data_IF_899242853671
#
_entry.id   IF_899242853671
#
_cell.length_a   1.000
_cell.length_b   1.000
_cell.length_c   1.000
_cell.angle_alpha   90.00
_cell.angle_beta   90.00
_cell.angle_gamma   90.00
#
_symmetry.space_group_name_H-M   'P 1'
#
loop_
_entity.id
_entity.type
_entity.pdbx_description
1 polymer ?
#
# COMPACT_ATOMS: atom_id res chain seq x y z
N UNK A 1 -5.88 18.40 -0.49
CA UNK A 1 -6.79 17.29 -0.25
C UNK A 1 -8.68 18.06 -0.74
N UNK A 2 -8.86 17.64 -1.74
CA UNK A 2 -10.68 17.50 -2.25
C UNK A 2 -10.99 16.70 -2.04
N UNK A 3 -12.41 16.80 -1.69
CA UNK A 3 -13.29 15.28 -1.70
C UNK A 3 -13.14 13.69 -1.40
N UNK A 4 -12.15 13.53 -0.53
CA UNK A 4 -11.83 12.80 0.24
C UNK A 4 -10.95 11.64 -0.32
N UNK A 5 -10.66 12.10 -1.53
CA UNK A 5 -8.86 11.61 -1.84
C UNK A 5 -8.09 11.86 -1.34
N UNK A 6 -7.22 10.56 -1.27
CA UNK A 6 -5.62 10.69 -0.26
C UNK A 6 -4.52 11.72 -1.30
N UNK A 7 -4.46 12.16 -2.63
CA UNK A 7 -3.85 12.09 -3.54
C UNK A 7 -4.54 12.94 -4.45
N UNK A 8 -3.28 14.09 -5.17
CA UNK A 8 -3.65 14.01 -6.57
C UNK A 8 -2.35 14.36 -7.10
N UNK A 9 -2.01 14.32 -8.56
CA UNK A 9 -0.52 14.42 -9.47
C UNK A 9 -0.57 15.34 -9.29
N UNK A 10 1.03 15.88 -9.17
CA UNK A 10 1.04 17.18 -9.31
C UNK A 10 1.09 17.72 -10.78
N UNK A 11 0.78 19.16 -10.66
CA UNK A 11 0.07 19.29 -11.83
C UNK A 11 0.98 20.00 -13.37
N UNK A 12 2.39 19.84 -12.44
CA UNK A 12 3.12 20.64 -13.84
C UNK A 12 3.96 18.90 -14.16
N UNK A 13 3.42 17.78 -13.65
CA UNK A 13 3.26 16.68 -14.55
C UNK A 13 2.72 16.53 -15.94
N UNK A 14 3.67 16.67 -16.76
CA UNK A 14 3.15 16.03 -18.22
C UNK A 14 2.28 14.42 -18.43
N UNK A 15 1.25 14.13 -19.19
CA UNK A 15 0.64 12.65 -19.32
C UNK A 15 1.72 11.63 -19.50
N UNK A 16 3.14 12.07 -20.28
CA UNK A 16 4.05 11.15 -20.76
C UNK A 16 5.36 10.90 -19.47
N UNK A 17 4.73 11.83 -17.92
CA UNK A 17 5.93 11.53 -17.27
C UNK A 17 4.84 11.08 -15.97
N UNK A 18 3.29 11.35 -15.96
CA UNK A 18 2.77 11.14 -15.00
C UNK A 18 2.39 9.04 -14.64
N UNK A 19 2.92 8.42 -15.64
CA UNK A 19 3.12 7.14 -15.07
C UNK A 19 4.11 6.67 -14.55
N UNK A 20 4.98 7.41 -14.34
CA UNK A 20 6.87 7.35 -13.60
C UNK A 20 6.06 7.71 -12.02
N UNK A 21 4.96 8.75 -11.81
CA UNK A 21 4.73 9.19 -10.60
C UNK A 21 3.73 8.53 -10.04
N UNK A 22 3.58 7.01 -9.31
CA UNK A 22 2.75 6.58 -9.18
C UNK A 22 2.18 6.36 -7.54
N UNK A 23 1.30 6.45 -6.92
CA UNK A 23 0.96 6.41 -5.57
C UNK A 23 1.38 5.16 -4.75
N UNK A 24 1.86 5.38 -3.74
CA UNK A 24 2.02 3.72 -2.88
C UNK A 24 0.99 2.44 -2.84
N UNK A 25 -0.54 3.31 -3.49
CA UNK A 25 -1.55 2.85 -3.62
C UNK A 25 -1.58 1.68 -4.97
N UNK A 26 -0.81 2.33 -5.35
CA UNK A 26 -0.83 2.15 -7.09
C UNK A 26 0.31 1.04 -7.56
N UNK A 27 1.14 0.66 -6.23
CA UNK A 27 1.89 -0.23 -6.72
C UNK A 27 1.60 -1.60 -5.96
N UNK A 28 2.26 -2.70 -6.35
CA UNK A 28 2.49 -3.76 -5.42
C UNK A 28 3.58 -4.01 -4.38
N UNK A 29 2.89 -4.33 -3.36
CA UNK A 29 3.79 -4.24 -1.79
C UNK A 29 4.76 -4.76 -2.00
N UNK A 30 4.71 -5.81 -2.41
CA UNK A 30 5.92 -6.72 -2.69
C UNK A 30 7.15 -5.87 -3.41
N UNK A 31 6.96 -4.94 -4.45
CA UNK A 31 8.26 -4.06 -4.63
C UNK A 31 8.47 -3.48 -3.43
N UNK A 32 7.77 -2.86 -3.38
CA UNK A 32 8.47 -2.10 -1.95
C UNK A 32 8.69 -2.97 -0.80
N UNK A 33 8.63 -3.64 -0.38
CA UNK A 33 8.54 -4.68 0.85
C UNK A 33 10.02 -4.98 0.13
N UNK A 34 10.34 -5.70 -1.13
CA UNK A 34 11.96 -5.77 -1.87
C UNK A 34 12.58 -4.33 -1.52
N UNK A 35 12.54 -2.91 -1.87
CA UNK A 35 13.24 -2.14 -2.05
C UNK A 35 13.71 -1.89 -0.24
N UNK A 36 12.91 -2.02 0.80
CA UNK A 36 13.10 -1.91 2.22
C UNK A 36 13.76 -2.74 2.39
N UNK A 37 13.76 -4.41 1.95
CA UNK A 37 15.17 -5.22 2.46
C UNK A 37 15.92 -5.45 2.00
N UNK A 38 15.95 -4.90 0.91
CA UNK A 38 17.44 -3.78 0.34
C UNK A 38 18.56 -2.86 0.97
N UNK A 39 17.22 -2.08 1.45
CA UNK A 39 18.10 -1.14 2.40
C UNK A 39 18.02 -1.66 3.96
N UNK A 40 17.20 -2.66 4.35
CA UNK A 40 17.09 -3.19 5.83
C UNK A 40 19.00 -4.17 6.07
N UNK A 41 19.30 -4.41 5.31
CA UNK A 41 20.99 -5.41 5.53
C UNK A 41 21.48 -4.07 5.51
N UNK A 42 21.62 -2.57 5.67
CA UNK A 42 22.66 -1.49 5.92
C UNK A 42 22.23 -0.79 6.71
N UNK A 43 21.21 -1.37 7.72
CA UNK A 43 20.37 -0.41 9.13
C UNK A 43 20.12 -1.55 10.22
N UNK A 44 20.66 -1.19 11.38
CA UNK A 44 21.16 -1.93 12.36
C UNK A 44 19.17 -2.01 13.51
N UNK A 45 18.75 -1.04 12.74
CA UNK A 45 17.40 -0.68 13.27
C UNK A 45 16.62 -1.17 12.19
N UNK A 46 15.17 -1.12 12.89
CA UNK A 46 13.93 -1.54 12.18
C UNK A 46 13.61 -0.48 11.45
N UNK A 47 12.47 -0.15 10.12
CA UNK A 47 12.28 0.64 9.20
C UNK A 47 11.13 0.66 9.46
N UNK A 48 10.57 2.00 9.47
CA UNK A 48 9.15 2.41 9.45
C UNK A 48 8.18 1.80 8.00
N UNK A 49 8.60 0.58 7.79
CA UNK A 49 7.32 0.08 6.72
C UNK A 49 6.26 0.38 6.47
N UNK A 50 5.38 0.98 6.15
CA UNK A 50 3.98 0.90 5.48
C UNK A 50 3.45 0.26 4.40
N UNK A 51 2.34 -0.73 4.83
CA UNK A 51 2.03 -1.35 3.52
C UNK A 51 0.91 -0.28 3.24
N UNK A 52 0.43 0.25 1.87
CA UNK A 52 -0.79 0.63 1.24
C UNK A 52 -1.43 -0.13 0.63
N UNK A 53 -2.39 -0.54 1.21
CA UNK A 53 -3.58 -1.62 0.43
C UNK A 53 -4.76 -0.65 -0.15
N UNK A 54 -4.93 -1.42 -1.85
CA UNK A 54 -6.66 -0.56 -2.08
C UNK A 54 -7.65 -1.94 -1.79
N UNK A 55 -8.65 -1.44 -1.04
CA UNK A 55 -10.11 -2.48 -0.90
C UNK A 55 -9.93 -3.47 -1.83
N UNK A 56 -10.91 -2.83 -3.30
CA UNK A 56 -10.68 -3.04 -4.59
C UNK A 56 -9.55 -3.01 -5.30
N UNK A 57 -8.39 -3.89 -5.73
CA UNK A 57 -7.70 -3.46 -6.72
C UNK A 57 -7.73 -3.97 -8.35
N UNK A 58 -7.05 -2.88 -8.92
CA UNK A 58 -6.86 -2.84 -10.03
C UNK A 58 -6.33 -4.14 -10.77
N UNK A 59 -6.76 -4.10 -12.26
CA UNK A 59 -6.50 -5.35 -12.70
C UNK A 59 -4.89 -5.53 -13.10
N UNK A 60 -3.74 -6.69 -12.82
CA UNK A 60 -2.85 -6.65 -12.68
C UNK A 60 -1.93 -6.10 -11.96
N UNK A 61 -2.30 -5.33 -10.90
CA UNK A 61 -1.89 -4.51 -10.17
C UNK A 61 -0.97 -6.09 -9.27
N UNK A 62 -1.59 -7.06 -8.97
CA UNK A 62 -1.15 -8.23 -7.86
C UNK A 62 -0.86 -9.32 -8.61
N UNK A 63 -0.24 -9.22 -9.47
CA UNK A 63 -0.11 -10.85 -10.57
C UNK A 63 0.13 -12.59 -10.07
N UNK A 64 0.48 -12.15 -8.39
CA UNK A 64 0.46 -13.16 -7.66
C UNK A 64 -0.64 -13.54 -7.11
N UNK A 65 -1.81 -12.93 -7.43
CA UNK A 65 -3.28 -12.94 -7.08
C UNK A 65 -3.96 -13.98 -7.54
N UNK A 66 -3.73 -14.91 -8.59
CA UNK A 66 -4.27 -15.24 -10.08
C UNK A 66 -5.29 -15.86 -9.37
N UNK A 67 -6.40 -15.99 -10.06
CA UNK A 67 -7.86 -16.83 -10.00
C UNK A 67 -8.40 -16.13 -8.84
N UNK A 68 -8.18 -15.02 -8.13
CA UNK A 68 -9.06 -14.59 -7.29
C UNK A 68 -9.50 -13.19 -7.40
N UNK A 69 -10.55 -12.78 -6.24
CA UNK A 69 -11.39 -12.03 -6.55
C UNK A 69 -10.42 -10.65 -6.60
N UNK A 70 -11.19 -9.23 -6.96
CA UNK A 70 -10.01 -7.97 -7.41
C UNK A 70 -10.48 -7.57 -5.90
N UNK A 71 -10.88 -8.18 -4.94
CA UNK A 71 -10.65 -7.30 -3.33
C UNK A 71 -9.67 -8.40 -2.76
N UNK A 72 -9.08 -6.85 -1.94
CA UNK A 72 -7.98 -7.28 -0.88
C UNK A 72 -8.55 -8.35 0.48
N UNK A 73 -7.93 -9.22 0.95
CA UNK A 73 -8.35 -10.16 2.00
C UNK A 73 -7.49 -9.92 3.34
N UNK A 74 -7.93 -10.22 4.48
CA UNK A 74 -6.75 -10.50 5.07
C UNK A 74 -6.03 -11.90 5.21
N UNK A 75 -5.79 -12.91 4.02
CA UNK A 75 -5.51 -13.72 3.81
C UNK A 75 -4.00 -12.85 3.09
N UNK A 76 -4.55 -12.22 1.88
CA UNK A 76 -3.57 -10.94 1.30
C UNK A 76 -2.62 -10.49 2.08
N UNK A 77 -2.99 -9.68 3.10
CA UNK A 77 -2.44 -9.06 4.07
C UNK A 77 -0.89 -10.07 4.66
N UNK A 78 -1.77 -11.05 5.47
CA UNK A 78 -0.77 -12.20 5.69
C UNK A 78 0.13 -13.18 4.99
N UNK A 79 -0.41 -12.44 3.82
CA UNK A 79 1.17 -13.49 2.26
C UNK A 79 2.03 -12.16 2.30
N UNK A 80 1.84 -10.72 2.40
CA UNK A 80 2.59 -10.18 2.06
C UNK A 80 3.38 -9.52 3.62
N UNK A 81 2.69 -9.65 4.78
CA UNK A 81 3.12 -9.81 6.25
C UNK A 81 4.67 -10.96 6.28
N UNK A 82 4.17 -12.10 5.67
CA UNK A 82 4.59 -13.54 5.40
C UNK A 82 6.21 -12.97 4.70
N UNK A 83 6.00 -12.54 3.90
CA UNK A 83 6.99 -11.98 2.83
C UNK A 83 7.36 -11.33 3.11
N UNK A 84 7.39 -10.02 3.96
CA UNK A 84 8.29 -9.07 4.49
C UNK A 84 9.63 -10.01 5.54
N UNK A 85 8.63 -10.98 6.52
CA UNK A 85 9.45 -11.68 7.67
C UNK A 85 10.44 -11.89 6.70
N UNK A 86 10.17 -12.84 5.74
CA UNK A 86 11.40 -13.61 4.85
C UNK A 86 12.26 -13.11 4.27
N UNK A 87 12.13 -11.93 3.81
CA UNK A 87 12.92 -11.00 3.49
C UNK A 87 13.46 -10.18 4.50
N UNK A 88 13.47 -10.23 5.69
CA UNK A 88 14.45 -9.73 6.75
C UNK A 88 13.60 -8.39 7.13
N UNK A 89 12.60 -8.18 6.74
CA UNK A 89 11.95 -6.60 7.45
C UNK A 89 11.90 -7.42 8.81
N UNK A 90 12.07 -6.29 9.69
CA UNK A 90 12.26 -6.34 11.50
C UNK A 90 11.05 -5.77 12.01
N UNK A 91 10.13 -5.23 11.13
CA UNK A 91 9.03 -4.25 11.69
C UNK A 91 8.09 -3.82 10.76
N UNK A 92 6.56 -3.94 10.69
CA UNK A 92 5.54 -3.22 9.55
C UNK A 92 5.02 -2.64 10.87
N UNK A 93 5.09 -0.49 10.18
CA UNK A 93 5.00 0.05 11.03
C UNK A 93 3.37 0.20 11.02
N UNK A 94 2.65 0.39 9.85
CA UNK A 94 1.17 0.49 9.90
C UNK A 94 0.91 0.14 8.32
N UNK A 95 -0.53 -0.51 8.56
CA UNK A 95 -1.32 -0.81 7.55
C UNK A 95 -2.59 0.10 6.85
N UNK A 96 -2.50 0.88 6.19
CA UNK A 96 -3.40 1.71 5.50
C UNK A 96 -3.70 1.35 4.52
N UNK A 97 -5.24 1.58 4.65
CA UNK A 97 -5.79 0.90 3.57
C UNK A 97 -7.09 2.26 2.79
N UNK A 98 -6.84 1.92 1.56
CA UNK A 98 -8.06 2.95 0.35
C UNK A 98 -8.98 2.28 0.20
N UNK A 99 -9.91 2.84 0.50
CA UNK A 99 -11.44 2.40 -0.22
C UNK A 99 -12.06 3.42 -0.91
N UNK A 100 -12.56 3.00 -2.28
CA UNK A 100 -12.94 4.68 -3.32
C UNK A 100 -14.43 4.72 -2.61
N UNK A 101 -15.06 4.02 -1.92
CA UNK A 101 -16.47 4.46 -1.63
C UNK A 101 -17.08 4.96 0.03
N UNK A 102 -15.64 5.53 -0.09
CA UNK A 102 -15.59 6.58 1.79
C UNK A 102 -16.03 8.04 0.70
N UNK A 103 -16.52 8.24 0.15
CA UNK A 103 -17.32 10.14 -0.29
C UNK A 103 -18.43 10.09 0.57
N UNK A 104 -18.79 8.75 0.99
CA UNK A 104 -20.21 9.33 2.22
C UNK A 104 -20.15 8.86 3.50
N UNK A 105 -19.41 8.03 3.87
CA UNK A 105 -18.82 7.91 5.48
C UNK A 105 -17.44 9.02 5.77
N UNK A 106 -17.58 10.01 6.00
CA UNK A 106 -16.93 11.00 6.33
C UNK A 106 -17.08 10.62 8.04
N UNK A 107 -15.50 10.52 8.75
CA UNK A 107 -15.10 11.01 10.34
C UNK A 107 -15.70 9.60 11.17
N UNK A 108 -16.01 8.22 10.38
CA UNK A 108 -16.29 7.32 11.67
C UNK A 108 -14.97 6.33 11.70
N UNK A 109 -14.26 6.27 10.52
CA UNK A 109 -13.24 5.15 10.44
C UNK A 109 -11.97 5.39 11.25
N UNK A 110 -11.83 6.36 11.46
CA UNK A 110 -10.38 6.60 12.23
C UNK A 110 -10.49 6.49 13.99
N UNK A 111 -11.85 5.98 14.59
CA UNK A 111 -11.90 5.89 16.13
C UNK A 111 -11.12 4.93 16.70
N UNK A 112 -11.44 3.55 15.45
CA UNK A 112 -10.50 2.56 16.06
C UNK A 112 -9.26 1.95 15.98
N UNK A 113 -8.37 3.06 15.23
CA UNK A 113 -7.00 3.15 15.46
C UNK A 113 -6.30 3.81 16.14
N UNK A 114 -7.14 4.35 17.58
CA UNK A 114 -5.86 5.13 18.44
C UNK A 114 -6.17 4.75 19.72
N UNK A 115 -5.36 3.79 19.20
CA UNK A 115 -4.75 2.80 20.51
C UNK A 115 -3.40 2.38 20.45
#
# INVERSE_FOLDING_TARGET
KKTGKTYYPAPFLSNDTLPFYKSAYDIDMRKVIDVYAAAQKHIDQGMSLTLFMRSELPEGLYEWKEGRTNKMTTRDLNILRNYAWNKGIKSIYYVRTFTENNDEIGSNACESCSI
#
